data_IF_505517109856
#
_entry.id   IF_505517109856
#
_cell.length_a   1.000
_cell.length_b   1.000
_cell.length_c   1.000
_cell.angle_alpha   90.00
_cell.angle_beta   90.00
_cell.angle_gamma   90.00
#
_symmetry.space_group_name_H-M   'P 1'
#
loop_
_entity.id
_entity.type
_entity.pdbx_description
1 polymer ?
#
# COMPACT_ATOMS: atom_id res chain seq x y z
N UNK A 1 9.55 11.99 5.90
CA UNK A 1 8.53 12.89 5.39
C UNK A 1 7.16 12.69 5.93
N UNK A 2 6.32 13.35 6.31
CA UNK A 2 5.26 12.79 6.11
C UNK A 2 4.07 12.71 5.04
N UNK A 3 2.73 11.62 5.49
CA UNK A 3 1.90 12.17 4.25
C UNK A 3 2.06 13.07 4.13
N UNK A 4 1.22 13.86 4.96
CA UNK A 4 0.91 15.50 4.31
C UNK A 4 2.00 16.05 3.59
N UNK A 5 3.24 15.99 3.76
CA UNK A 5 4.21 17.09 2.83
C UNK A 5 3.94 16.63 0.96
N UNK A 6 3.86 14.89 1.01
CA UNK A 6 4.13 14.42 -0.28
C UNK A 6 2.45 14.88 -0.62
N UNK A 7 1.73 14.73 -0.13
CA UNK A 7 0.13 15.70 -0.58
C UNK A 7 -0.03 17.12 -1.07
N UNK A 8 0.88 17.48 -0.37
CA UNK A 8 1.38 18.87 -0.09
C UNK A 8 1.80 19.46 -1.78
N UNK A 9 3.08 18.66 -2.04
CA UNK A 9 4.13 18.88 -3.35
C UNK A 9 3.14 18.34 -4.46
N UNK A 10 2.64 17.28 -4.52
CA UNK A 10 1.15 16.74 -5.43
C UNK A 10 0.30 18.08 -5.80
N UNK A 11 -0.14 18.53 -4.75
CA UNK A 11 -1.24 19.37 -5.37
C UNK A 11 -0.73 21.02 -5.60
N UNK A 12 0.88 21.21 -5.20
CA UNK A 12 1.68 22.47 -5.68
C UNK A 12 1.56 22.00 -7.27
N UNK A 13 1.75 20.87 -7.31
CA UNK A 13 2.33 20.58 -9.04
C UNK A 13 1.08 20.43 -9.94
N UNK A 14 0.02 20.04 -9.48
CA UNK A 14 -1.62 20.24 -9.55
C UNK A 14 -1.97 21.75 -10.05
N UNK A 15 -1.55 22.60 -9.38
CA UNK A 15 -1.77 23.70 -8.77
C UNK A 15 -1.14 24.66 -10.43
N UNK A 16 0.28 24.28 -10.61
CA UNK A 16 1.51 25.04 -11.60
C UNK A 16 0.83 24.68 -12.95
N UNK A 17 -0.02 23.12 -13.13
CA UNK A 17 -0.24 22.63 -14.31
C UNK A 17 -1.72 23.26 -14.83
N UNK A 18 -2.92 23.54 -13.72
CA UNK A 18 -3.71 24.57 -13.77
C UNK A 18 -3.90 25.95 -13.97
N UNK A 19 -2.87 26.51 -13.84
CA UNK A 19 -2.33 27.97 -14.33
C UNK A 19 -1.67 27.86 -15.34
N UNK A 20 -0.88 27.24 -15.76
CA UNK A 20 -0.50 27.01 -17.40
C UNK A 20 -1.02 26.48 -18.10
N UNK A 21 -2.46 25.69 -17.59
CA UNK A 21 -3.70 25.72 -18.88
C UNK A 21 -4.65 27.02 -18.84
N UNK A 22 -4.61 27.57 -17.93
CA UNK A 22 -5.41 28.84 -18.05
C UNK A 22 -4.86 29.82 -18.59
N UNK A 23 -3.31 30.20 -18.44
CA UNK A 23 -2.46 31.28 -19.65
C UNK A 23 -2.67 30.62 -20.94
N UNK A 24 -2.92 29.45 -21.45
CA UNK A 24 -2.56 28.88 -22.48
C UNK A 24 -4.38 29.29 -23.07
N UNK A 25 -5.21 28.46 -22.84
CA UNK A 25 -6.70 29.24 -23.23
C UNK A 25 -6.90 30.94 -23.31
N UNK A 26 -6.18 31.45 -22.31
CA UNK A 26 -6.26 33.05 -22.41
C UNK A 26 -5.81 33.49 -23.43
N UNK A 27 -4.26 32.51 -24.14
CA UNK A 27 -3.84 33.04 -25.41
C UNK A 27 -3.84 32.57 -27.14
N UNK A 28 -4.52 31.70 -26.24
CA UNK A 28 -4.55 30.59 -28.12
C UNK A 28 -5.98 31.85 -28.79
N UNK A 29 -6.93 32.30 -28.88
CA UNK A 29 -7.65 32.97 -29.73
C UNK A 29 -6.13 34.26 -30.26
N UNK A 30 -4.97 33.98 -29.85
CA UNK A 30 -3.98 35.07 -29.92
C UNK A 30 -2.96 34.57 -31.54
N UNK A 31 -2.64 35.70 -32.87
CA UNK A 31 -1.81 34.95 -33.48
C UNK A 31 -0.67 34.54 -32.96
N UNK A 32 0.56 33.58 -33.48
CA UNK A 32 1.71 33.33 -33.40
C UNK A 32 1.74 32.49 -32.46
N UNK A 33 0.87 31.81 -31.41
CA UNK A 33 1.87 30.63 -30.40
C UNK A 33 2.48 28.86 -31.21
N UNK A 34 3.44 29.27 -30.80
CA UNK A 34 3.88 27.81 -31.53
C UNK A 34 3.35 26.31 -31.15
N UNK A 35 3.22 25.17 -32.10
CA UNK A 35 2.31 24.25 -31.54
C UNK A 35 2.78 23.41 -30.83
N UNK A 36 3.93 23.60 -30.37
CA UNK A 36 4.27 23.01 -28.85
C UNK A 36 3.36 23.30 -27.73
N UNK A 37 2.79 24.36 -27.79
CA UNK A 37 2.21 25.06 -26.68
C UNK A 37 0.66 24.28 -26.54
N UNK A 38 0.36 24.41 -27.29
CA UNK A 38 -0.95 23.74 -27.80
C UNK A 38 -1.26 22.32 -27.55
N UNK A 39 -0.13 21.67 -28.10
CA UNK A 39 -0.24 19.79 -28.28
C UNK A 39 0.22 19.97 -26.73
N UNK A 40 0.85 20.44 -26.17
CA UNK A 40 1.25 20.78 -25.00
C UNK A 40 0.11 21.01 -23.80
N UNK A 41 -0.75 21.83 -24.20
CA UNK A 41 -1.65 22.47 -23.31
C UNK A 41 -2.71 21.20 -23.34
N UNK A 42 -2.95 20.59 -24.33
CA UNK A 42 -3.96 19.41 -24.81
C UNK A 42 -3.44 17.89 -24.02
N UNK A 43 -2.26 17.99 -23.29
CA UNK A 43 -1.98 16.64 -22.36
C UNK A 43 -1.74 17.13 -21.05
N UNK A 44 -1.70 18.45 -21.03
CA UNK A 44 -2.17 19.09 -19.35
C UNK A 44 -3.21 18.23 -18.74
N UNK A 45 -4.57 18.26 -18.54
CA UNK A 45 -5.48 17.82 -18.37
C UNK A 45 -5.23 16.51 -17.81
N UNK A 46 -4.69 15.49 -18.85
CA UNK A 46 -4.66 13.74 -18.33
C UNK A 46 -3.58 14.02 -17.07
N UNK A 47 -2.46 14.56 -17.43
CA UNK A 47 -1.35 14.54 -16.33
C UNK A 47 -2.64 15.48 -14.91
N UNK A 48 -2.78 16.36 -14.99
CA UNK A 48 -3.86 16.31 -13.30
C UNK A 48 -4.67 15.40 -12.84
N UNK A 49 -5.65 15.13 -13.83
CA UNK A 49 -6.34 14.03 -13.70
C UNK A 49 -5.37 12.54 -13.09
N UNK A 50 -4.79 12.52 -13.71
CA UNK A 50 -3.47 11.10 -12.76
C UNK A 50 -2.44 11.30 -11.54
N UNK A 51 -2.38 12.96 -11.20
CA UNK A 51 -1.76 13.86 -10.21
C UNK A 51 -2.70 13.37 -9.46
N UNK A 52 -3.96 13.57 -9.35
CA UNK A 52 -5.34 13.54 -8.51
C UNK A 52 -5.42 11.91 -7.93
N UNK A 53 -5.70 11.43 -8.79
CA UNK A 53 -5.70 9.77 -8.27
C UNK A 53 -4.87 8.97 -7.97
N UNK A 54 -3.09 9.41 -8.17
CA UNK A 54 -2.38 9.37 -7.27
C UNK A 54 -2.04 10.06 -5.56
N UNK A 55 -2.87 11.01 -5.86
CA UNK A 55 -3.11 11.97 -4.45
C UNK A 55 -4.09 11.51 -3.45
N UNK A 56 -5.34 11.00 -4.22
CA UNK A 56 -6.23 10.23 -3.38
C UNK A 56 -6.00 8.64 -3.01
N UNK A 57 -5.53 7.88 -3.75
CA UNK A 57 -4.85 6.90 -3.75
C UNK A 57 -3.80 6.69 -2.66
N UNK A 58 -3.06 7.66 -2.60
CA UNK A 58 -1.64 8.25 -1.08
C UNK A 58 -2.29 7.71 0.30
N UNK A 59 -2.40 6.43 0.49
CA UNK A 59 -2.90 5.87 1.90
C UNK A 59 -1.68 6.63 2.95
N UNK A 60 -1.84 7.09 3.84
CA UNK A 60 -0.84 7.60 5.05
C UNK A 60 -0.12 6.24 5.19
N UNK A 61 -0.02 5.42 4.93
CA UNK A 61 0.86 4.25 5.24
C UNK A 61 2.61 4.44 5.24
N UNK A 62 3.42 4.08 6.65
CA UNK A 62 4.95 4.14 6.47
C UNK A 62 5.23 3.42 5.51
N UNK A 63 5.55 4.07 4.34
CA UNK A 63 6.92 3.42 3.13
C UNK A 63 8.31 3.37 3.93
N UNK A 64 8.61 2.62 4.09
CA UNK A 64 10.40 2.57 4.58
C UNK A 64 10.94 3.92 3.93
N UNK A 65 11.39 4.47 4.99
CA UNK A 65 12.64 5.76 4.94
C UNK A 65 13.04 5.78 3.69
N UNK A 66 14.09 5.27 3.06
CA UNK A 66 14.27 4.79 1.57
C UNK A 66 13.32 4.89 0.67
N UNK A 67 12.34 4.26 0.58
CA UNK A 67 11.53 4.40 -0.17
C UNK A 67 10.56 5.75 -0.25
N UNK A 68 10.33 6.59 1.10
CA UNK A 68 9.99 8.16 1.03
C UNK A 68 10.95 8.95 0.23
N UNK A 69 12.53 8.67 0.64
CA UNK A 69 13.43 9.38 -0.15
C UNK A 69 13.44 9.53 -1.79
N UNK A 70 13.54 8.18 -1.79
CA UNK A 70 13.13 8.09 -3.30
C UNK A 70 11.93 8.77 -3.86
N UNK A 71 10.49 9.02 -3.44
CA UNK A 71 9.35 8.65 -3.84
C UNK A 71 9.72 10.98 -3.43
N UNK A 72 10.03 11.17 -2.64
CA UNK A 72 10.73 12.77 -2.67
C UNK A 72 11.14 13.59 -3.34
N UNK A 73 12.22 12.55 -3.87
CA UNK A 73 12.91 12.90 -5.24
C UNK A 73 12.40 12.97 -6.81
N UNK A 74 11.78 12.19 -6.76
CA UNK A 74 10.93 12.34 -7.94
C UNK A 74 9.82 13.33 -7.63
N UNK A 75 9.10 13.82 -6.59
CA UNK A 75 8.33 14.30 -6.86
C UNK A 75 8.58 16.17 -6.62
N UNK A 76 10.14 16.06 -5.99
CA UNK A 76 10.81 17.44 -6.25
C UNK A 76 10.56 17.37 -7.58
N UNK A 77 11.61 16.61 -8.13
CA UNK A 77 12.19 16.62 -9.57
C UNK A 77 10.73 17.05 -10.69
N UNK A 78 9.45 16.14 -10.14
CA UNK A 78 8.05 16.91 -10.83
C UNK A 78 7.68 18.28 -10.42
N UNK A 79 7.88 18.67 -9.46
CA UNK A 79 7.97 20.08 -9.36
C UNK A 79 8.83 20.84 -9.51
N UNK A 80 10.15 20.90 -9.88
CA UNK A 80 10.83 21.80 -10.56
C UNK A 80 10.51 21.97 -12.24
N UNK A 81 9.92 21.02 -12.30
CA UNK A 81 9.89 21.08 -14.00
C UNK A 81 8.09 21.68 -14.38
N UNK A 82 7.07 21.54 -13.19
CA UNK A 82 6.29 22.02 -13.30
C UNK A 82 6.41 23.72 -13.19
N UNK A 83 7.19 23.96 -12.46
CA UNK A 83 7.43 25.40 -12.23
C UNK A 83 8.03 25.96 -13.34
N UNK A 84 9.63 25.27 -14.35
CA UNK A 84 9.85 25.54 -15.70
C UNK A 84 9.05 25.72 -17.01
N UNK A 85 7.93 24.83 -16.56
CA UNK A 85 6.54 25.13 -17.28
C UNK A 85 5.81 26.25 -17.14
N UNK A 86 5.08 26.04 -16.06
CA UNK A 86 4.55 27.09 -15.73
C UNK A 86 5.19 28.52 -16.20
N UNK A 87 6.56 28.69 -15.71
CA UNK A 87 7.21 29.96 -16.63
C UNK A 87 7.53 30.23 -18.10
N UNK A 88 7.44 28.88 -18.13
CA UNK A 88 7.42 28.91 -19.86
C UNK A 88 5.94 29.44 -20.51
N UNK A 89 4.60 29.23 -20.18
CA UNK A 89 3.54 29.49 -20.05
C UNK A 89 3.47 31.29 -20.03
N UNK A 90 4.22 31.63 -18.78
CA UNK A 90 4.42 32.89 -18.19
C UNK A 90 4.91 33.79 -19.22
N UNK A 91 5.66 33.26 -19.75
CA UNK A 91 6.75 34.21 -20.77
C UNK A 91 6.31 34.76 -21.93
N UNK A 92 5.11 34.00 -22.26
CA UNK A 92 4.62 34.15 -23.49
C UNK A 92 3.06 35.09 -23.64
N UNK A 93 3.09 35.73 -21.69
CA UNK A 93 1.66 36.73 -22.04
C UNK A 93 1.94 38.01 -22.28
N UNK A 94 1.38 38.21 -23.41
CA UNK A 94 1.29 39.86 -23.76
C UNK A 94 0.95 40.89 -22.93
N UNK A 95 1.22 41.83 -22.12
CA UNK A 95 0.88 43.06 -21.62
C UNK A 95 -0.04 44.15 -22.69
N UNK A 96 -1.08 43.86 -22.24
CA UNK A 96 -1.77 45.22 -22.99
C UNK A 96 -1.08 46.39 -23.78
N UNK A 97 -1.58 46.86 -24.88
CA UNK A 97 -0.48 47.76 -25.46
C UNK A 97 0.91 47.45 -26.33
N UNK A 98 1.20 46.32 -25.97
CA UNK A 98 2.76 46.39 -26.11
C UNK A 98 2.89 46.54 -27.94
N UNK A 99 4.48 47.52 -27.86
CA UNK A 99 4.93 47.64 -29.06
C UNK A 99 4.44 46.22 -30.20
N UNK A 100 4.86 46.30 -31.23
CA UNK A 100 5.51 45.67 -32.29
C UNK A 100 6.35 45.14 -32.01
N UNK A 101 7.82 45.60 -31.57
CA UNK A 101 9.14 45.12 -31.49
C UNK A 101 8.87 44.39 -30.44
N UNK A 102 8.25 44.53 -29.32
CA UNK A 102 7.98 43.49 -27.78
C UNK A 102 7.20 42.03 -28.31
N UNK A 103 6.26 42.21 -29.31
CA UNK A 103 5.31 41.40 -30.10
C UNK A 103 6.27 40.25 -30.47
N UNK A 104 7.39 40.67 -31.51
CA UNK A 104 8.36 40.10 -31.93
C UNK A 104 8.88 39.41 -31.08
N UNK A 105 9.48 39.44 -30.26
CA UNK A 105 10.59 39.42 -28.67
C UNK A 105 9.86 38.42 -27.86
N UNK A 106 8.42 38.07 -28.26
CA UNK A 106 7.55 37.34 -27.08
C UNK A 106 7.40 36.24 -28.26
N UNK A 107 7.07 36.23 -29.64
CA UNK A 107 7.32 35.25 -30.54
C UNK A 107 8.45 34.91 -30.68
N UNK A 108 9.69 35.46 -30.60
CA UNK A 108 10.96 34.90 -30.34
C UNK A 108 10.89 33.60 -29.17
N UNK A 109 10.55 34.08 -28.19
CA UNK A 109 10.82 33.38 -26.77
C UNK A 109 9.87 32.36 -26.82
N UNK A 110 8.81 32.37 -27.43
CA UNK A 110 8.35 30.96 -27.43
C UNK A 110 8.40 30.26 -28.22
N UNK A 111 9.06 30.16 -29.34
CA UNK A 111 9.84 29.66 -30.36
C UNK A 111 11.19 29.10 -29.53
N UNK A 112 11.47 29.69 -28.87
CA UNK A 112 13.20 29.82 -27.80
C UNK A 112 11.91 28.10 -26.40
N UNK A 113 11.55 28.26 -26.22
CA UNK A 113 10.90 27.39 -25.33
C UNK A 113 10.39 26.63 -25.54
N UNK A 114 9.48 26.71 -27.30
CA UNK A 114 8.86 25.72 -27.49
C UNK A 114 9.24 23.82 -27.10
N UNK A 115 10.51 23.80 -27.90
CA UNK A 115 11.30 22.45 -27.09
C UNK A 115 11.73 21.86 -26.02
N UNK A 116 11.52 23.41 -25.09
CA UNK A 116 11.53 22.88 -23.40
C UNK A 116 10.42 22.31 -23.21
N UNK A 117 9.27 23.21 -23.77
CA UNK A 117 8.28 22.74 -23.05
C UNK A 117 7.40 21.17 -23.28
N UNK A 118 8.06 20.32 -24.35
CA UNK A 118 7.84 18.93 -24.93
C UNK A 118 8.59 18.43 -23.93
N UNK A 119 9.71 18.65 -23.30
CA UNK A 119 10.68 18.04 -22.59
C UNK A 119 10.04 17.96 -21.33
N UNK A 120 9.76 19.08 -21.14
CA UNK A 120 9.44 19.58 -19.30
C UNK A 120 8.11 18.07 -19.49
N UNK A 121 7.19 18.73 -20.23
CA UNK A 121 5.96 17.38 -20.14
C UNK A 121 6.09 16.18 -19.85
N UNK A 122 7.24 15.91 -20.89
CA UNK A 122 7.50 14.23 -20.79
C UNK A 122 8.27 13.88 -19.69
N UNK A 123 9.21 15.04 -19.23
CA UNK A 123 9.79 14.28 -17.79
C UNK A 123 9.05 14.13 -16.50
N UNK A 124 7.64 15.39 -16.91
CA UNK A 124 6.35 14.67 -15.99
C UNK A 124 5.68 13.90 -16.02
N UNK A 125 5.47 13.40 -17.07
CA UNK A 125 4.32 11.73 -17.32
C UNK A 125 6.06 11.06 -17.03
N UNK A 126 6.98 10.94 -16.67
CA UNK A 126 8.13 9.75 -16.67
C UNK A 126 8.38 9.51 -15.20
N UNK A 127 8.07 10.65 -14.45
CA UNK A 127 8.05 11.04 -12.93
C UNK A 127 6.43 10.43 -12.71
N UNK A 128 5.44 10.50 -13.30
CA UNK A 128 4.35 10.21 -12.68
C UNK A 128 4.00 8.54 -13.43
N UNK A 129 4.94 7.87 -14.20
CA UNK A 129 5.01 6.53 -14.49
C UNK A 129 5.95 5.88 -13.04
N UNK A 130 6.10 6.26 -13.09
CA UNK A 130 7.32 5.51 -11.84
C UNK A 130 6.82 5.68 -10.62
N UNK A 131 5.67 6.97 -10.13
CA UNK A 131 4.96 6.94 -9.52
C UNK A 131 3.78 6.31 -9.11
N UNK A 132 2.87 6.09 -9.92
CA UNK A 132 1.87 5.03 -10.49
C UNK A 132 2.54 3.05 -10.70
N UNK A 133 3.76 3.59 -10.95
CA UNK A 133 4.11 2.22 -11.20
C UNK A 133 4.35 1.07 -9.62
N UNK A 134 5.17 2.45 -8.70
CA UNK A 134 5.23 2.06 -7.41
C UNK A 134 3.87 1.65 -6.95
N UNK A 135 2.81 2.83 -6.81
CA UNK A 135 1.62 2.51 -6.46
C UNK A 135 1.04 1.29 -7.02
N UNK A 136 0.52 0.97 -8.05
CA UNK A 136 0.26 -0.29 -8.42
C UNK A 136 0.68 -1.67 -7.76
N UNK A 137 1.81 -1.67 -7.88
CA UNK A 137 2.72 -3.01 -7.36
C UNK A 137 2.60 -3.18 -5.64
N UNK A 138 2.06 -1.78 -5.28
CA UNK A 138 1.93 -1.65 -3.87
C UNK A 138 0.14 -1.99 -3.78
N UNK A 139 -0.15 -1.94 -4.20
CA UNK A 139 -2.15 -2.05 -4.36
C UNK A 139 -2.21 -3.01 -4.26
N UNK A 140 -1.28 -3.73 -5.34
CA UNK A 140 -1.43 -5.66 -5.50
C UNK A 140 -1.10 -6.23 -4.44
N UNK A 141 -0.09 -5.98 -3.86
CA UNK A 141 0.59 -6.22 -2.90
C UNK A 141 -0.47 -6.53 -1.72
N UNK A 142 -0.60 -5.05 -1.14
CA UNK A 142 -1.99 -5.14 -0.57
C UNK A 142 -3.02 -5.96 -0.79
N UNK A 143 -3.64 -5.90 -1.59
CA UNK A 143 -4.93 -7.05 -2.54
C UNK A 143 -4.84 -8.10 -1.99
N UNK A 144 -3.22 -8.68 -2.64
CA UNK A 144 -2.58 -10.46 -2.29
C UNK A 144 -2.96 -10.27 -0.28
N UNK A 145 -2.27 -9.44 0.24
CA UNK A 145 -2.13 -9.68 1.84
C UNK A 145 -3.53 -9.72 2.06
N UNK A 146 -4.41 -8.67 2.10
CA UNK A 146 -5.81 -8.69 2.10
C UNK A 146 -6.56 -10.05 1.90
N UNK A 147 -6.46 -10.78 0.87
CA UNK A 147 -7.19 -12.01 0.21
C UNK A 147 -6.63 -13.06 1.10
N UNK A 148 -5.14 -12.99 1.29
CA UNK A 148 -4.74 -13.91 2.36
C UNK A 148 -4.73 -14.01 4.20
N UNK A 149 -5.36 -12.31 4.34
CA UNK A 149 -6.17 -12.43 5.79
C UNK A 149 -7.59 -13.32 5.80
N UNK A 150 -8.44 -12.39 4.76
CA UNK A 150 -9.47 -13.31 4.11
C UNK A 150 -9.91 -14.23 4.54
N UNK A 151 -9.03 -15.57 3.70
CA UNK A 151 -9.02 -16.48 3.34
C UNK A 151 -8.20 -16.97 4.98
N UNK A 152 -7.56 -16.80 5.80
CA UNK A 152 -6.80 -17.22 6.93
C UNK A 152 -8.53 -16.80 7.92
N UNK A 153 -8.60 -15.86 7.99
CA UNK A 153 -10.25 -15.32 8.74
C UNK A 153 -11.45 -16.34 8.27
N UNK A 154 -11.69 -16.44 7.15
CA UNK A 154 -12.55 -17.55 6.98
C UNK A 154 -12.60 -18.68 7.47
N UNK A 155 -10.94 -19.22 7.32
CA UNK A 155 -10.38 -20.57 7.76
C UNK A 155 -10.71 -20.67 9.51
N UNK A 156 -10.94 -19.30 9.77
CA UNK A 156 -11.16 -19.69 11.35
C UNK A 156 -12.82 -19.19 11.50
N UNK A 157 -13.36 -20.90 10.95
CA UNK A 157 -14.49 -20.71 11.58
C UNK A 157 -14.40 -20.84 13.32
N UNK A 158 -15.10 -20.19 14.23
CA UNK A 158 -15.17 -20.32 15.78
C UNK A 158 -14.91 -22.17 15.83
N UNK A 159 -13.50 -22.48 16.19
CA UNK A 159 -13.85 -23.93 17.45
C UNK A 159 -14.77 -23.74 18.16
N UNK A 160 -16.25 -24.11 17.75
CA UNK A 160 -17.03 -24.25 19.03
C UNK A 160 -16.44 -24.53 20.05
N UNK A 161 -16.38 -23.98 21.47
CA UNK A 161 -16.26 -24.54 21.97
C UNK A 161 -17.39 -25.29 22.76
N UNK A 162 -17.60 -26.50 21.99
CA UNK A 162 -18.39 -27.35 22.92
C UNK A 162 -17.11 -27.53 23.69
N UNK A 163 -17.65 -27.72 25.60
CA UNK A 163 -16.97 -28.48 26.24
C UNK A 163 -17.24 -30.18 25.82
N UNK A 164 -16.33 -30.22 24.73
CA UNK A 164 -15.65 -31.70 25.00
C UNK A 164 -14.85 -31.78 26.03
N UNK A 165 -15.09 -32.15 27.50
CA UNK A 165 -14.76 -33.48 27.66
C UNK A 165 -13.86 -34.37 26.64
N UNK A 166 -12.95 -34.03 26.80
CA UNK A 166 -12.10 -35.14 25.92
C UNK A 166 -12.37 -36.62 26.76
N UNK A 167 -13.42 -36.85 26.18
CA UNK A 167 -13.64 -38.31 26.36
C UNK A 167 -12.38 -39.14 25.80
N UNK A 168 -11.08 -39.15 26.98
CA UNK A 168 -9.90 -40.19 25.80
C UNK A 168 -10.86 -41.21 25.57
N UNK A 169 -10.53 -41.94 24.40
CA UNK A 169 -11.09 -42.86 24.02
C UNK A 169 -10.08 -44.07 24.14
N UNK A 170 -10.45 -45.01 24.72
CA UNK A 170 -9.31 -46.08 24.82
C UNK A 170 -9.86 -47.33 24.10
N UNK A 171 -9.53 -47.15 22.92
CA UNK A 171 -9.52 -48.08 21.81
C UNK A 171 -8.41 -49.22 22.17
N UNK A 172 -9.61 -50.55 22.46
CA UNK A 172 -9.52 -51.64 22.45
C UNK A 172 -9.40 -52.46 21.27
N UNK A 173 -8.12 -53.25 21.23
CA UNK A 173 -8.01 -54.64 20.11
C UNK A 173 -7.82 -56.25 20.69
N UNK A 174 -8.45 -56.32 21.29
CA UNK A 174 -8.49 -57.44 22.58
C UNK A 174 -8.51 -57.83 23.73
N UNK A 175 -8.87 -58.88 24.24
CA UNK A 175 -8.93 -59.26 25.78
C UNK A 175 -8.77 -58.89 26.83
N UNK A 176 -7.85 -58.46 26.68
CA UNK A 176 -6.72 -57.72 27.77
C UNK A 176 -7.66 -56.71 28.75
N UNK A 177 -6.95 -56.51 30.02
CA UNK A 177 -7.32 -55.46 30.96
C UNK A 177 -7.02 -54.44 30.65
N UNK A 178 -7.36 -53.16 31.20
CA UNK A 178 -6.88 -52.00 30.99
C UNK A 178 -7.01 -51.52 32.77
N UNK A 179 -5.90 -50.88 33.09
CA UNK A 179 -6.27 -49.89 34.24
C UNK A 179 -5.79 -48.78 34.12
N UNK A 180 -6.74 -48.06 34.50
CA UNK A 180 -6.49 -46.04 34.66
C UNK A 180 -5.94 -45.67 36.04
N UNK A 181 -4.86 -45.16 36.48
CA UNK A 181 -4.10 -44.40 37.93
C UNK A 181 -4.58 -42.90 37.29
N UNK A 182 -5.47 -42.27 38.12
CA UNK A 182 -5.38 -40.94 37.66
C UNK A 182 -4.96 -39.69 38.83
N UNK A 183 -4.38 -40.68 40.07
CA UNK A 183 -3.90 -40.38 41.61
C UNK A 183 -2.23 -39.93 41.24
N UNK A 184 -1.65 -39.25 42.14
CA UNK A 184 -0.26 -38.91 42.48
C UNK A 184 0.41 -40.48 42.76
N UNK A 185 1.81 -40.37 42.64
CA UNK A 185 2.02 -42.72 43.07
C UNK A 185 2.24 -42.92 41.67
N UNK A 186 3.09 -44.45 42.43
CA UNK A 186 3.33 -45.50 41.50
C UNK A 186 1.99 -46.69 41.03
N UNK A 187 1.63 -46.44 40.35
CA UNK A 187 0.32 -47.86 40.30
C UNK A 187 1.13 -48.80 39.88
N UNK A 188 0.21 -49.99 41.05
CA UNK A 188 1.05 -51.66 41.12
C UNK A 188 0.25 -52.23 40.62
N UNK A 189 0.43 -53.38 39.04
CA UNK A 189 -0.65 -54.07 38.68
C UNK A 189 0.17 -55.35 38.93
N UNK A 190 -0.99 -56.31 39.73
CA UNK A 190 -0.84 -57.87 39.84
C UNK A 190 -1.18 -58.34 38.59
N UNK A 191 -0.25 -59.49 38.18
CA UNK A 191 -0.72 -60.05 36.76
C UNK A 191 -0.71 -61.45 36.69
N UNK A 192 -1.55 -61.75 36.66
CA UNK A 192 -1.97 -63.53 36.55
C UNK A 192 -3.03 -64.03 37.74
N UNK A 193 -2.95 -64.67 38.63
CA UNK A 193 -2.97 -65.52 40.19
C UNK A 193 -2.87 -64.42 41.04
N UNK A 194 -2.72 -63.67 40.87
CA UNK A 194 -2.11 -62.59 42.68
C UNK A 194 -3.71 -61.70 42.58
N UNK A 195 -4.49 -61.67 44.32
CA UNK A 195 -4.73 -60.97 44.48
C UNK A 195 -4.65 -59.33 44.73
N UNK A 196 -5.39 -58.40 43.59
CA UNK A 196 -4.92 -56.81 43.71
C UNK A 196 -6.18 -56.50 45.05
N UNK A 197 -5.58 -55.46 45.47
CA UNK A 197 -6.49 -54.83 46.78
C UNK A 197 -6.76 -53.22 45.55
N UNK A 198 -7.47 -53.00 45.63
CA UNK A 198 -7.79 -50.98 45.00
C UNK A 198 -8.43 -50.57 46.14
N UNK A 199 -7.59 -49.51 46.54
CA UNK A 199 -8.37 -48.30 47.72
C UNK A 199 -7.02 -47.33 48.41
N UNK A 200 -7.63 -46.49 49.04
CA UNK A 200 -6.61 -46.05 50.08
C UNK A 200 -6.90 -47.05 51.53
N UNK A 201 -5.34 -47.49 51.33
CA UNK A 201 -5.52 -48.08 52.85
C UNK A 201 -4.50 -47.32 53.96
N UNK A 202 -5.36 -47.26 54.90
CA UNK A 202 -5.24 -46.74 56.32
C UNK A 202 -4.21 -47.60 57.38
N UNK A 203 -3.28 -48.19 56.82
CA UNK A 203 -2.18 -48.99 57.52
C UNK A 203 -3.04 -50.10 58.45
N UNK A 204 -3.75 -51.29 58.10
CA UNK A 204 -4.35 -52.45 58.83
C UNK A 204 -3.44 -53.77 58.16
N UNK A 205 -3.28 -54.65 59.51
CA UNK A 205 -2.67 -55.63 59.05
C UNK A 205 -3.73 -56.84 58.31
N UNK A 206 -2.65 -57.25 57.51
CA UNK A 206 -3.71 -58.31 56.35
C UNK A 206 -3.26 -59.44 56.79
N UNK A 207 -4.19 -60.24 57.55
CA UNK A 207 -3.91 -61.47 58.03
C UNK A 207 -4.59 -62.51 56.12
N UNK A 208 -3.29 -63.29 56.26
CA UNK A 208 -3.70 -64.32 54.90
C UNK A 208 -3.98 -66.07 55.78
N UNK A 209 -4.85 -66.59 55.71
CA UNK A 209 -5.69 -67.90 56.10
C UNK A 209 -5.41 -69.16 54.44
N UNK A 210 -4.36 -69.79 54.82
CA UNK A 210 -4.40 -71.11 53.87
C UNK A 210 -5.55 -71.96 54.17
N UNK A 211 -6.19 -72.63 52.71
CA UNK A 211 -7.09 -73.64 53.06
C UNK A 211 -6.10 -74.68 52.57
#
# INVERSE_FOLDING_TARGET
>A
MSGIEIIGLISGVITLIDASVTIYKALESGPGLPSSFRDSAARLPLIQESLTLVRENLDADPSSAASQAALKQVLDASTGRATALHDAFQAIVQPPGVSQWTRGLIAMKAKSKASSVDKLISGIMEDLQVLTANHAVKAATRAQVEGLVAEIKQKKEPIRQEDHEEAVGFGRAGSNKQYVYTGVGNQNIASDKATQINGTSFGGVFNFSHN
#
